data_IF_167019012377
#
_entry.id   IF_167019012377
#
_cell.length_a   1.000
_cell.length_b   1.000
_cell.length_c   1.000
_cell.angle_alpha   90.00
_cell.angle_beta   90.00
_cell.angle_gamma   90.00
#
_symmetry.space_group_name_H-M   'P 1'
#
loop_
_entity.id
_entity.type
_entity.pdbx_description
1 polymer ?
#
# COMPACT_ATOMS: atom_id res chain seq x y z
N UNK A 1 -13.19 -13.06 -4.58
CA UNK A 1 -11.42 -11.71 -4.81
C UNK A 1 -11.33 -10.85 -4.91
N UNK A 2 -10.64 -10.30 -3.57
CA UNK A 2 -10.58 -8.84 -3.72
C UNK A 2 -9.62 -8.26 -5.15
N UNK A 3 -10.04 -7.22 -5.56
CA UNK A 3 -9.17 -6.58 -6.54
C UNK A 3 -8.32 -5.29 -6.03
N UNK A 4 -7.72 -5.06 -6.05
CA UNK A 4 -6.62 -4.18 -5.83
C UNK A 4 -5.88 -2.96 -7.08
N UNK A 5 -5.72 -1.70 -6.77
CA UNK A 5 -4.92 -0.83 -7.78
C UNK A 5 -3.90 -0.92 -7.15
N UNK A 6 -2.84 -0.50 -8.07
CA UNK A 6 -1.61 -0.56 -7.65
C UNK A 6 -0.63 0.39 -8.86
N UNK A 7 -0.26 1.57 -8.36
CA UNK A 7 1.05 2.38 -8.93
C UNK A 7 2.20 2.16 -9.08
N UNK A 8 2.42 1.48 -10.13
CA UNK A 8 3.85 1.35 -10.75
C UNK A 8 4.49 2.29 -11.33
N UNK A 9 6.22 2.22 -11.05
CA UNK A 9 6.98 3.02 -11.65
C UNK A 9 6.69 2.55 -13.43
N UNK A 10 6.76 3.19 -14.31
CA UNK A 10 6.62 2.82 -15.67
C UNK A 10 7.98 2.69 -16.27
N UNK A 11 8.60 4.50 -15.89
CA UNK A 11 9.67 4.85 -16.39
C UNK A 11 10.26 5.76 -15.47
N UNK A 12 11.78 6.12 -15.39
CA UNK A 12 12.53 6.34 -14.24
C UNK A 12 12.48 7.96 -14.98
N UNK A 13 12.10 9.16 -13.74
CA UNK A 13 12.02 10.02 -13.85
C UNK A 13 13.20 10.98 -14.53
N UNK A 14 12.94 11.79 -15.98
CA UNK A 14 14.01 12.52 -16.57
C UNK A 14 13.35 13.98 -16.04
N UNK A 15 14.31 14.51 -15.70
CA UNK A 15 13.79 16.38 -14.67
C UNK A 15 12.75 15.88 -13.76
N UNK A 16 11.51 16.36 -13.92
CA UNK A 16 10.16 16.11 -12.95
C UNK A 16 9.90 15.39 -13.43
N UNK A 17 9.13 14.66 -12.25
CA UNK A 17 8.08 13.45 -12.64
C UNK A 17 7.12 14.00 -13.10
N UNK A 18 6.34 13.07 -14.24
CA UNK A 18 5.22 13.44 -15.23
C UNK A 18 4.10 11.76 -15.39
N UNK A 19 3.25 11.91 -15.12
CA UNK A 19 2.18 11.18 -15.51
C UNK A 19 2.37 10.12 -16.05
N UNK A 20 3.12 10.51 -17.09
CA UNK A 20 3.37 9.48 -18.04
C UNK A 20 4.64 8.35 -17.41
N UNK A 21 5.19 8.51 -16.45
CA UNK A 21 6.35 7.79 -16.00
C UNK A 21 5.50 6.90 -14.73
N UNK A 22 3.99 6.80 -14.69
CA UNK A 22 3.29 6.09 -14.17
C UNK A 22 2.69 5.23 -14.45
N UNK A 23 1.95 3.73 -14.03
CA UNK A 23 1.20 3.04 -14.79
C UNK A 23 0.40 2.78 -13.15
N UNK A 24 -1.33 2.40 -13.93
CA UNK A 24 -2.61 2.20 -12.73
C UNK A 24 -2.56 0.51 -13.23
N UNK A 25 -2.03 -0.40 -12.54
CA UNK A 25 -2.25 -1.72 -12.94
C UNK A 25 -3.43 -2.37 -11.54
N UNK A 26 -4.22 -3.11 -12.08
CA UNK A 26 -5.46 -3.81 -11.40
C UNK A 26 -5.01 -5.59 -10.86
N UNK A 27 -4.83 -5.90 -9.88
CA UNK A 27 -4.37 -7.16 -9.58
C UNK A 27 -5.47 -7.58 -8.46
N UNK A 28 -5.65 -9.45 -8.91
CA UNK A 28 -6.48 -10.10 -7.35
C UNK A 28 -5.67 -10.76 -6.53
N UNK A 29 -6.24 -10.13 -4.97
CA UNK A 29 -5.30 -10.47 -3.98
C UNK A 29 -6.08 -11.92 -3.58
N UNK A 30 -4.65 -12.74 -3.37
CA UNK A 30 -5.42 -14.23 -2.79
C UNK A 30 -6.05 -14.45 -1.58
N UNK A 31 -7.22 -15.39 -1.03
CA UNK A 31 -7.65 -15.25 0.42
C UNK A 31 -6.57 -15.43 1.55
N UNK A 32 -7.22 -14.58 2.60
CA UNK A 32 -6.50 -14.64 3.64
C UNK A 32 -6.14 -15.83 4.47
N UNK A 33 -4.57 -16.10 4.90
CA UNK A 33 -4.20 -16.78 5.39
C UNK A 33 -4.31 -16.43 7.21
N UNK A 34 -4.31 -17.47 8.34
CA UNK A 34 -4.39 -17.46 9.54
C UNK A 34 -3.30 -16.58 9.91
N UNK A 35 -3.58 -15.11 10.62
CA UNK A 35 -2.57 -13.94 11.04
C UNK A 35 -2.70 -12.99 10.31
N UNK A 36 -3.18 -12.95 9.22
CA UNK A 36 -3.74 -12.06 7.64
C UNK A 36 -4.49 -11.05 8.36
N UNK A 37 -4.31 -9.72 7.53
CA UNK A 37 -5.29 -8.75 7.75
C UNK A 37 -5.21 -8.28 6.37
N UNK A 38 -6.49 -7.71 5.99
CA UNK A 38 -6.70 -7.28 4.95
C UNK A 38 -7.20 -5.87 5.34
N UNK A 39 -6.23 -4.88 4.02
CA UNK A 39 -6.39 -3.56 4.63
C UNK A 39 -6.54 -2.73 2.97
N UNK A 40 -7.79 -1.87 3.29
CA UNK A 40 -7.84 -0.76 2.66
C UNK A 40 -7.25 0.60 3.10
N UNK A 41 -6.72 1.14 1.77
CA UNK A 41 -5.94 2.35 2.20
C UNK A 41 -7.06 3.68 2.21
N UNK A 42 -6.55 4.43 3.89
CA UNK A 42 -7.65 5.39 3.09
C UNK A 42 -6.89 7.30 2.77
N UNK A 43 -5.53 6.93 3.40
CA UNK A 43 -4.41 7.53 2.75
C UNK A 43 -3.50 7.33 2.16
N UNK A 44 -2.85 7.94 1.01
CA UNK A 44 -1.38 7.71 1.08
C UNK A 44 -0.22 8.87 1.25
N UNK A 45 0.36 8.68 1.41
CA UNK A 45 1.67 9.42 1.68
C UNK A 45 2.58 9.78 0.37
N UNK A 46 2.74 11.25 0.31
CA UNK A 46 3.31 11.46 -0.97
C UNK A 46 4.64 12.35 -0.57
N UNK A 47 5.94 11.80 0.03
CA UNK A 47 6.76 12.59 0.43
C UNK A 47 8.21 12.86 -0.60
N UNK A 48 8.61 14.04 -0.29
CA UNK A 48 10.12 14.70 -1.05
C UNK A 48 11.22 13.17 -1.19
N UNK A 49 11.14 12.53 0.03
CA UNK A 49 12.56 11.88 -0.15
C UNK A 49 11.94 10.61 -1.69
N UNK A 50 10.87 10.60 -1.26
CA UNK A 50 10.18 9.37 -2.68
C UNK A 50 10.76 9.56 -4.17
N UNK A 51 11.34 10.85 -4.71
CA UNK A 51 11.73 11.20 -5.62
C UNK A 51 13.31 10.69 -5.55
N UNK A 52 14.21 10.29 -4.62
CA UNK A 52 15.40 10.14 -4.49
C UNK A 52 15.37 8.46 -4.56
N UNK A 53 14.45 7.71 -4.07
CA UNK A 53 14.40 6.17 -3.79
C UNK A 53 13.98 5.11 -5.03
N UNK A 54 13.05 6.07 -5.90
CA UNK A 54 12.69 6.03 -7.32
C UNK A 54 13.59 5.41 -8.20
N UNK A 55 14.66 6.43 -7.86
CA UNK A 55 16.23 5.80 -8.14
C UNK A 55 16.55 3.85 -7.89
N UNK A 56 16.25 3.63 -7.01
CA UNK A 56 16.33 2.05 -7.03
C UNK A 56 15.11 1.11 -6.99
N UNK A 57 14.04 1.85 -7.75
CA UNK A 57 12.98 0.88 -7.99
C UNK A 57 13.38 0.36 -9.58
N UNK A 58 12.72 -0.53 -9.69
CA UNK A 58 13.11 -1.35 -11.01
C UNK A 58 11.13 -0.47 -12.17
N UNK A 59 11.39 -0.11 -13.36
CA UNK A 59 10.51 -0.07 -14.09
C UNK A 59 9.36 -1.86 -13.42
N UNK A 60 8.31 -1.25 -13.70
CA UNK A 60 7.31 -2.30 -12.84
C UNK A 60 6.73 -2.27 -11.64
N UNK A 61 8.16 -1.68 -10.64
CA UNK A 61 7.83 -2.04 -9.13
C UNK A 61 6.69 -0.72 -8.91
N UNK A 62 6.18 -1.26 -7.62
CA UNK A 62 4.72 -0.65 -6.95
C UNK A 62 5.86 0.59 -6.13
N UNK A 63 5.25 2.00 -6.80
CA UNK A 63 5.56 2.89 -6.25
C UNK A 63 5.90 2.83 -3.96
N UNK A 64 6.67 3.07 -3.87
CA UNK A 64 7.07 3.18 -1.76
C UNK A 64 5.97 4.38 -1.21
N UNK A 65 5.87 4.01 -0.01
CA UNK A 65 4.90 5.06 0.77
C UNK A 65 4.48 4.60 1.80
N UNK A 66 3.69 5.38 2.49
CA UNK A 66 3.19 4.80 3.44
C UNK A 66 1.28 5.19 3.14
N UNK A 67 0.67 4.75 4.57
CA UNK A 67 -0.75 4.96 4.33
C UNK A 67 -1.02 4.88 5.45
N UNK A 68 -2.39 5.42 5.61
CA UNK A 68 -3.29 5.16 7.04
C UNK A 68 -4.20 4.56 6.31
N UNK A 69 -4.54 3.29 6.68
CA UNK A 69 -5.26 2.12 6.15
C UNK A 69 -6.27 1.56 7.36
N UNK A 70 -7.63 1.00 7.04
CA UNK A 70 -8.48 0.52 7.56
C UNK A 70 -8.46 -0.74 7.38
N UNK A 71 -8.76 -1.70 8.44
CA UNK A 71 -8.48 -3.33 8.34
C UNK A 71 -10.42 -3.19 7.80
N UNK A 72 -10.49 -4.71 6.56
CA UNK A 72 -11.86 -4.79 6.05
C UNK A 72 -12.21 -5.97 6.41
N UNK A 73 -10.93 -7.10 6.67
CA UNK A 73 -11.01 -7.97 6.67
C UNK A 73 -10.06 -9.11 7.68
N UNK A 74 -9.87 -9.62 8.77
CA UNK A 74 -8.76 -10.29 9.39
C UNK A 74 -9.04 -11.50 10.13
N UNK A 75 -8.12 -12.14 9.86
CA UNK A 75 -7.68 -13.73 10.65
C UNK A 75 -6.85 -13.34 12.00
N UNK A 76 -6.92 -12.15 12.17
CA UNK A 76 -6.24 -11.65 13.51
C UNK A 76 -6.73 -10.81 14.27
N UNK A 77 -6.98 -11.98 15.75
CA UNK A 77 -7.58 -11.25 16.68
C UNK A 77 -7.44 -10.02 17.36
N UNK A 78 -6.26 -10.03 17.18
CA UNK A 78 -5.60 -8.52 17.79
C UNK A 78 -5.90 -7.12 16.61
N UNK A 79 -6.37 -7.67 16.09
CA UNK A 79 -6.85 -6.40 14.48
C UNK A 79 -8.27 -6.48 13.80
N UNK A 80 -8.75 -6.34 14.89
CA UNK A 80 -10.51 -6.51 14.27
C UNK A 80 -10.98 -5.30 13.41
N UNK A 81 -11.60 -5.81 12.31
CA UNK A 81 -12.25 -5.38 11.21
C UNK A 81 -12.80 -4.07 12.01
N UNK A 82 -12.75 -2.53 11.10
CA UNK A 82 -12.42 -1.42 11.72
C UNK A 82 -11.58 -0.75 12.16
N UNK A 83 -9.90 -1.65 12.69
CA UNK A 83 -9.06 -0.81 13.03
C UNK A 83 -8.60 -0.22 12.46
N UNK A 84 -7.90 0.89 12.48
CA UNK A 84 -7.06 1.90 11.36
C UNK A 84 -5.43 1.75 11.99
N UNK A 85 -4.87 1.64 11.22
CA UNK A 85 -3.22 1.45 11.35
C UNK A 85 -2.13 2.18 10.43
N UNK A 86 -1.31 2.30 10.53
CA UNK A 86 -0.25 3.22 9.88
C UNK A 86 0.33 1.82 9.50
N UNK A 87 0.76 1.99 8.20
CA UNK A 87 1.50 0.89 7.10
C UNK A 87 1.81 1.16 5.79
N UNK A 88 2.73 0.51 5.59
CA UNK A 88 4.05 0.71 4.56
C UNK A 88 4.07 0.05 2.91
N UNK A 89 2.91 -0.54 2.24
CA UNK A 89 2.67 -1.17 1.20
C UNK A 89 2.46 -0.65 0.46
N UNK A 90 3.13 0.64 0.61
CA UNK A 90 3.30 1.70 -1.27
C UNK A 90 2.00 1.79 -1.58
N UNK A 91 1.98 2.73 -2.77
CA UNK A 91 1.00 2.88 -3.88
C UNK A 91 0.21 1.84 -4.37
N UNK A 92 -0.63 1.29 -3.42
CA UNK A 92 -1.96 0.59 -3.70
C UNK A 92 -3.59 0.59 -2.80
N UNK A 93 -3.93 0.34 -3.33
CA UNK A 93 -5.81 0.39 -2.76
C UNK A 93 -5.99 -0.39 -1.55
N UNK A 94 -5.70 -1.75 -1.50
CA UNK A 94 -5.68 -3.07 -1.09
C UNK A 94 -4.38 -3.74 -0.68
N UNK A 95 -4.01 -4.21 0.63
CA UNK A 95 -2.90 -4.86 0.63
C UNK A 95 -3.16 -6.10 2.30
N UNK A 96 -2.30 -7.43 2.03
CA UNK A 96 -2.17 -8.00 2.89
C UNK A 96 -1.16 -7.63 3.58
N UNK A 97 -1.74 -7.88 5.07
CA UNK A 97 -0.43 -7.79 5.85
C UNK A 97 -0.78 -9.33 6.89
N UNK A 98 0.97 -9.51 7.00
CA UNK A 98 0.88 -10.74 8.24
C UNK A 98 0.57 -10.44 9.62
N UNK A 99 0.32 -9.01 10.04
CA UNK A 99 -0.09 -8.13 10.96
C UNK A 99 0.68 -8.09 11.74
N UNK A 100 1.92 -7.90 11.46
CA UNK A 100 3.61 -7.23 11.84
C UNK A 100 3.75 -5.98 11.14
N UNK A 101 4.39 -5.23 12.41
CA UNK A 101 4.75 -4.18 11.55
C UNK A 101 3.66 -2.62 11.62
N UNK A 102 2.69 -3.27 11.88
CA UNK A 102 1.23 -2.40 11.79
C UNK A 102 1.54 -1.25 13.20
N UNK A 103 1.23 0.33 13.53
CA UNK A 103 0.85 0.90 14.56
C UNK A 103 -0.30 1.12 14.10
N UNK A 104 -1.30 0.76 15.04
CA UNK A 104 -2.72 1.03 15.22
C UNK A 104 -2.86 2.38 15.66
N UNK A 105 -3.76 3.40 15.65
CA UNK A 105 -3.92 4.54 15.12
C UNK A 105 -5.29 4.68 16.28
N UNK A 106 -4.89 5.39 17.09
CA UNK A 106 -6.54 5.52 18.04
C UNK A 106 -7.42 6.46 17.39
N UNK A 107 -8.70 5.99 17.60
CA UNK A 107 -9.36 6.75 16.62
C UNK A 107 -10.63 7.06 17.79
N UNK A 108 -10.70 8.02 18.03
CA UNK A 108 -11.66 9.04 18.83
C UNK A 108 -13.23 8.27 19.23
#
# INVERSE_FOLDING_TARGET
MVRTKIWTLKKHFVGHPTKSDFELKTAELPPLKNGEVLLEALFLTVDPYMRFLAKTLKEGDRMMGQQVARVVESKNADLPKGTIVLTSPGWTTHSISDGKDLEKLLTE
#
